data_IF_760942320307
#
_entry.id   IF_760942320307
#
_cell.length_a   1.000
_cell.length_b   1.000
_cell.length_c   1.000
_cell.angle_alpha   90.00
_cell.angle_beta   90.00
_cell.angle_gamma   90.00
#
_symmetry.space_group_name_H-M   'P 1'
#
loop_
_entity.id
_entity.type
_entity.pdbx_description
1 polymer ?
#
# COMPACT_ATOMS: atom_id res chain seq x y z
N UNK A 1 5.46 12.20 -0.14
CA UNK A 1 4.37 12.36 -1.11
C UNK A 1 3.47 12.94 0.17
N UNK A 2 2.13 13.27 -0.35
CA UNK A 2 1.16 13.17 0.63
C UNK A 2 0.38 12.19 0.87
N UNK A 3 0.18 11.65 2.31
CA UNK A 3 -0.68 10.63 2.84
C UNK A 3 -1.57 9.81 1.82
N UNK A 4 -2.87 10.87 1.43
CA UNK A 4 -3.54 9.78 0.83
C UNK A 4 -2.85 9.14 -0.97
N UNK A 5 -1.78 9.59 -1.17
CA UNK A 5 -1.00 9.02 -2.24
C UNK A 5 -0.30 7.54 -1.87
N UNK A 6 0.28 7.67 -1.02
CA UNK A 6 0.82 6.90 -0.25
C UNK A 6 -0.22 5.28 0.26
N UNK A 7 -1.54 5.95 0.97
CA UNK A 7 -2.34 4.87 0.89
C UNK A 7 -2.79 4.63 -0.21
N UNK A 8 -3.37 5.26 -0.99
CA UNK A 8 -3.80 4.66 -2.66
C UNK A 8 -2.71 3.78 -2.79
N UNK A 9 -1.82 4.05 -3.09
CA UNK A 9 -0.65 3.05 -3.51
C UNK A 9 -0.49 1.65 -3.19
N UNK A 10 -0.27 1.54 -1.76
CA UNK A 10 -0.43 0.48 -1.04
C UNK A 10 -1.25 -0.38 -0.90
N UNK A 11 -2.75 0.24 -1.22
CA UNK A 11 -4.15 -0.22 -0.61
C UNK A 11 -4.47 -0.97 -2.04
N UNK A 12 -3.78 -0.28 -3.20
CA UNK A 12 -4.39 -0.82 -4.96
C UNK A 12 -3.38 -2.19 -5.32
N UNK A 13 -1.76 -1.86 -4.66
CA UNK A 13 -0.91 -3.37 -4.99
C UNK A 13 -1.41 -3.85 -4.28
N UNK A 14 -1.46 -3.62 -2.86
CA UNK A 14 -2.62 -5.15 -1.83
C UNK A 14 -3.42 -5.48 -2.24
N UNK A 15 -4.68 -4.86 -3.21
CA UNK A 15 -5.22 -5.20 -3.26
C UNK A 15 -5.83 -6.39 -4.71
N UNK A 16 -4.67 -6.43 -5.55
CA UNK A 16 -4.61 -7.00 -6.58
C UNK A 16 -3.63 -8.20 -6.32
N UNK A 17 -2.68 -8.53 -4.65
CA UNK A 17 -2.24 -9.62 -4.49
C UNK A 17 -3.15 -10.64 -3.16
N UNK A 18 -3.94 -9.59 -2.01
CA UNK A 18 -4.43 -10.16 -1.10
C UNK A 18 -5.38 -9.25 -0.72
N UNK A 19 -6.44 -8.96 -1.15
CA UNK A 19 -7.35 -7.74 -0.83
C UNK A 19 -7.91 -7.44 0.66
N UNK A 20 -7.48 -8.47 1.47
CA UNK A 20 -7.97 -8.77 3.00
C UNK A 20 -6.72 -7.87 3.92
N UNK A 21 -5.57 -7.82 3.34
CA UNK A 21 -4.50 -7.16 3.85
C UNK A 21 -4.06 -5.59 3.37
N UNK A 22 -5.30 -4.97 2.54
CA UNK A 22 -5.27 -3.96 2.35
C UNK A 22 -5.22 -3.01 3.56
N UNK A 23 -6.24 -2.93 4.89
CA UNK A 23 -5.56 -2.35 5.69
C UNK A 23 -4.31 -2.31 6.70
N UNK A 24 -3.97 -3.43 6.30
CA UNK A 24 -2.62 -4.08 7.05
C UNK A 24 -1.56 -3.29 6.12
N UNK A 25 -1.60 -3.38 4.61
CA UNK A 25 -0.73 -2.42 3.74
C UNK A 25 -0.51 -0.86 4.04
N UNK A 26 -2.06 -0.42 4.31
CA UNK A 26 -2.28 0.99 4.54
C UNK A 26 -1.19 1.55 5.87
N UNK A 27 -1.32 0.67 6.72
CA UNK A 27 -1.09 0.54 8.05
C UNK A 27 0.72 0.93 8.43
N UNK A 28 1.09 -0.12 7.50
CA UNK A 28 2.59 0.23 6.87
C UNK A 28 3.24 1.40 6.09
N UNK A 29 2.24 1.53 5.50
CA UNK A 29 2.63 2.54 4.15
C UNK A 29 2.19 3.95 4.72
N UNK A 30 1.40 4.68 5.73
CA UNK A 30 1.81 5.76 7.06
C UNK A 30 2.26 5.49 8.11
N UNK A 31 3.00 4.16 8.41
CA UNK A 31 4.30 4.09 9.31
C UNK A 31 5.07 5.26 9.93
N UNK A 32 6.23 5.04 8.29
CA UNK A 32 7.09 5.85 8.11
C UNK A 32 6.93 7.56 9.40
N UNK A 33 5.28 8.29 9.15
CA UNK A 33 5.54 9.40 9.34
C UNK A 33 4.55 9.27 11.14
N UNK A 34 3.60 8.14 11.45
CA UNK A 34 3.57 8.40 12.34
C UNK A 34 4.59 7.79 13.72
N UNK A 35 5.50 6.59 13.31
CA UNK A 35 6.17 6.33 13.83
C UNK A 35 7.50 7.71 14.45
N UNK A 36 7.64 8.53 13.35
CA UNK A 36 8.11 9.65 13.60
C UNK A 36 7.54 10.77 14.80
N UNK A 37 6.12 10.65 14.48
CA UNK A 37 5.50 11.59 15.48
C UNK A 37 5.36 10.42 17.01
N UNK A 38 5.78 9.26 17.18
CA UNK A 38 5.56 8.62 18.55
C UNK A 38 7.18 8.59 18.40
N UNK A 39 8.17 8.66 18.04
CA UNK A 39 9.68 9.74 18.64
C UNK A 39 9.65 10.50 19.20
N UNK A 40 8.93 11.80 18.38
CA UNK A 40 8.81 12.82 18.90
C UNK A 40 8.30 13.14 20.32
N UNK A 41 6.98 12.64 20.39
CA UNK A 41 6.03 12.48 21.49
C UNK A 41 6.94 11.38 22.88
N UNK A 42 7.85 10.81 22.65
CA UNK A 42 8.84 10.07 23.69
C UNK A 42 10.16 11.24 23.55
N UNK A 43 9.87 12.67 23.43
CA UNK A 43 11.18 13.15 23.47
C UNK A 43 11.84 13.71 22.71
N UNK A 44 12.31 12.68 21.81
CA UNK A 44 13.40 12.33 20.89
C UNK A 44 13.45 13.05 19.94
N UNK A 45 14.38 13.91 19.52
CA UNK A 45 14.37 14.87 18.81
C UNK A 45 14.83 14.11 17.28
N UNK A 46 13.77 13.62 16.46
CA UNK A 46 13.87 12.93 14.99
C UNK A 46 13.30 14.20 13.98
N UNK A 47 14.03 14.34 13.17
CA UNK A 47 13.85 15.14 12.31
C UNK A 47 12.57 14.53 11.05
N UNK A 48 12.21 15.06 10.15
CA UNK A 48 11.34 14.94 9.35
C UNK A 48 12.05 13.52 7.84
N UNK A 49 11.61 12.95 7.77
CA UNK A 49 12.33 11.64 6.23
C UNK A 49 13.86 11.61 7.16
N UNK A 50 13.99 11.26 8.03
CA UNK A 50 14.97 10.69 8.39
C UNK A 50 15.18 9.18 8.87
N UNK A 51 15.12 8.97 10.09
CA UNK A 51 15.16 7.24 10.82
C UNK A 51 14.25 6.29 10.81
N UNK A 52 13.08 6.85 10.41
CA UNK A 52 12.00 6.20 10.25
C UNK A 52 11.63 6.07 8.64
N UNK A 53 12.28 6.61 8.00
CA UNK A 53 12.71 6.55 6.37
C UNK A 53 13.39 5.99 5.52
N UNK A 54 14.30 5.11 6.45
CA UNK A 54 15.60 4.43 6.34
C UNK A 54 15.25 3.07 5.37
N UNK A 55 15.14 3.05 3.86
CA UNK A 55 14.95 2.31 2.92
C UNK A 55 15.26 1.38 3.42
N UNK A 56 16.31 0.75 3.83
CA UNK A 56 16.74 -0.23 4.33
C UNK A 56 15.77 -0.79 5.70
N UNK A 57 15.96 -0.20 6.21
CA UNK A 57 14.71 -1.04 7.31
C UNK A 57 12.98 -1.39 6.79
N UNK A 58 12.75 -0.73 5.77
CA UNK A 58 11.61 -1.14 4.90
C UNK A 58 11.90 -2.77 4.28
N UNK A 59 12.90 -2.62 3.89
CA UNK A 59 13.79 -4.18 3.02
C UNK A 59 13.71 -4.92 3.95
N UNK A 60 14.73 -4.65 4.60
CA UNK A 60 14.89 -5.65 6.07
C UNK A 60 13.66 -6.52 5.94
N UNK A 61 12.62 -5.69 6.84
CA UNK A 61 11.08 -6.21 7.44
C UNK A 61 10.95 -6.86 6.39
N UNK A 62 11.00 -6.34 4.80
CA UNK A 62 9.66 -7.23 4.04
C UNK A 62 10.48 -8.20 4.09
N UNK A 63 11.97 -8.26 3.71
CA UNK A 63 12.92 -9.52 3.48
C UNK A 63 12.24 -10.87 4.65
N UNK A 64 12.38 -10.08 5.81
CA UNK A 64 12.17 -11.18 6.98
C UNK A 64 10.71 -11.32 7.16
N UNK A 65 9.66 -10.86 6.41
CA UNK A 65 8.66 -11.05 5.92
C UNK A 65 8.53 -12.83 4.96
N UNK A 66 9.33 -12.30 4.10
CA UNK A 66 9.08 -12.79 3.01
C UNK A 66 10.21 -14.56 3.32
N UNK A 67 11.02 -14.53 3.79
CA UNK A 67 12.06 -15.95 4.32
C UNK A 67 12.06 -15.90 5.50
N UNK A 68 11.67 -15.50 6.44
CA UNK A 68 12.39 -15.88 7.98
C UNK A 68 10.40 -16.29 8.27
N UNK A 69 9.39 -15.08 8.98
CA UNK A 69 8.41 -15.76 9.56
C UNK A 69 7.33 -14.02 8.77
N UNK A 70 6.09 -15.14 8.62
CA UNK A 70 4.99 -14.22 8.71
C UNK A 70 3.70 -14.48 8.81
N UNK A 71 2.80 -14.02 9.87
CA UNK A 71 1.55 -14.14 10.30
C UNK A 71 0.65 -13.73 9.22
N UNK A 72 0.33 -14.96 8.57
CA UNK A 72 -0.99 -14.48 7.88
C UNK A 72 -0.52 -13.60 6.58
N UNK A 73 0.41 -13.43 6.18
CA UNK A 73 0.80 -12.37 5.17
C UNK A 73 1.13 -11.03 5.64
N UNK A 74 0.60 -10.69 6.85
CA UNK A 74 0.48 -9.36 7.69
C UNK A 74 2.01 -8.69 7.67
N UNK A 75 2.96 -9.46 7.84
CA UNK A 75 4.20 -8.52 8.20
C UNK A 75 4.51 -8.16 6.76
N UNK A 76 4.60 -9.29 5.73
CA UNK A 76 4.83 -8.81 4.15
C UNK A 76 4.19 -7.80 3.61
N UNK A 77 2.62 -7.86 4.26
CA UNK A 77 1.79 -6.73 3.85
C UNK A 77 2.34 -5.49 4.80
N UNK A 78 2.51 -5.37 5.93
CA UNK A 78 2.53 -4.26 6.82
C UNK A 78 3.87 -3.39 5.87
N UNK A 79 5.32 -3.79 5.93
CA UNK A 79 6.65 -3.91 5.09
C UNK A 79 6.08 -3.71 4.13
N UNK A 80 6.00 -4.04 3.18
CA UNK A 80 5.84 -3.60 1.60
C UNK A 80 5.12 -2.22 1.59
N UNK A 81 3.93 -2.47 2.48
CA UNK A 81 3.22 -0.94 2.62
C UNK A 81 4.27 0.25 2.78
N UNK A 82 4.90 -0.09 3.86
CA UNK A 82 6.10 1.59 4.55
C UNK A 82 7.33 1.15 3.59
N UNK A 83 7.49 0.03 2.65
CA UNK A 83 9.03 0.07 1.80
C UNK A 83 7.98 1.05 0.51
N UNK A 84 7.20 1.19 -0.19
CA UNK A 84 5.93 1.94 -0.97
C UNK A 84 6.03 3.53 -0.91
N UNK A 85 5.88 3.78 0.92
CA UNK A 85 6.14 4.60 1.70
C UNK A 85 7.22 5.73 0.87
N UNK A 86 8.35 4.68 1.80
CA UNK A 86 9.63 5.70 1.48
C UNK A 86 10.53 5.69 -0.50
N UNK A 87 9.78 4.85 -1.29
CA UNK A 87 10.10 4.53 -2.20
C UNK A 87 9.42 5.97 -3.20
N UNK A 88 8.17 6.13 -2.60
CA UNK A 88 7.10 6.93 -2.90
C UNK A 88 7.55 8.65 -2.31
N UNK A 89 8.44 8.61 -1.34
CA UNK A 89 9.29 9.71 -1.05
C UNK A 89 10.20 10.06 -1.83
N UNK A 90 10.90 8.94 -2.20
CA UNK A 90 12.47 8.86 -3.09
C UNK A 90 11.85 9.69 -4.48
N UNK A 91 10.77 9.61 -4.57
CA UNK A 91 10.68 10.38 -5.97
C UNK A 91 9.87 11.80 -5.93
N UNK A 92 10.13 11.93 -4.78
CA UNK A 92 10.32 13.73 -4.27
C UNK A 92 11.40 14.43 -4.56
N UNK A 93 11.70 15.46 -4.77
CA UNK A 93 12.46 16.53 -4.62
C UNK A 93 13.81 16.39 -2.95
N UNK A 94 12.75 15.89 -1.88
CA UNK A 94 13.48 15.68 -0.66
C UNK A 94 14.26 14.25 -0.14
N UNK A 95 13.68 13.49 -1.44
CA UNK A 95 14.23 12.13 -1.14
C UNK A 95 13.93 11.84 0.23
N UNK A 96 14.74 10.50 0.23
CA UNK A 96 15.06 9.76 1.72
C UNK A 96 16.40 8.90 2.04
N UNK A 97 16.69 8.48 3.35
CA UNK A 97 18.07 8.09 3.09
C UNK A 97 17.84 6.61 3.13
N UNK A 98 19.08 5.95 2.08
CA UNK A 98 19.24 4.89 1.81
C UNK A 98 18.89 3.68 3.27
N UNK A 99 19.68 4.95 4.25
CA UNK A 99 20.40 3.98 5.66
C UNK A 99 20.98 5.12 6.96
N UNK A 100 20.92 4.21 7.76
CA UNK A 100 22.07 5.20 8.57
C UNK A 100 23.48 5.69 8.39
N UNK A 101 24.11 4.43 7.50
CA UNK A 101 25.43 5.59 7.27
C UNK A 101 25.36 6.01 5.76
N UNK A 102 23.62 6.33 5.50
CA UNK A 102 23.72 7.28 3.90
C UNK A 102 24.03 9.31 4.60
N UNK A 103 25.09 9.47 3.74
CA UNK A 103 25.28 11.15 3.98
C UNK A 103 24.46 11.58 3.24
N UNK A 104 23.78 10.95 1.85
CA UNK A 104 23.13 11.61 0.64
C UNK A 104 21.55 11.04 0.88
N UNK A 105 20.63 11.62 0.42
CA UNK A 105 19.57 11.27 0.18
C UNK A 105 19.09 10.71 -1.29
N UNK A 106 18.75 9.25 -1.40
CA UNK A 106 18.10 8.96 -2.57
C UNK A 106 17.15 9.38 -2.71
N UNK A 107 17.18 9.64 -4.09
CA UNK A 107 16.02 10.17 -5.20
C UNK A 107 15.69 9.13 -5.88
N UNK A 108 14.44 8.51 -6.80
CA UNK A 108 14.34 8.03 -7.84
C UNK A 108 13.90 8.90 -8.89
N UNK A 109 14.24 8.44 -9.36
CA UNK A 109 13.87 9.09 -10.78
C UNK A 109 14.59 10.62 -11.21
N UNK A 110 16.02 11.21 -10.28
CA UNK A 110 16.07 12.37 -9.80
C UNK A 110 15.20 13.08 -9.15
N UNK A 111 14.40 12.65 -8.42
CA UNK A 111 13.54 13.77 -7.29
C UNK A 111 12.43 14.76 -7.99
N UNK A 112 11.81 14.45 -9.16
CA UNK A 112 11.35 15.17 -10.23
C UNK A 112 9.93 15.53 -9.61
N UNK A 113 8.84 15.03 -8.65
CA UNK A 113 8.07 15.32 -7.73
C UNK A 113 7.86 16.11 -6.66
N UNK A 114 7.11 17.21 -6.50
CA UNK A 114 6.81 17.99 -5.55
C UNK A 114 5.39 17.84 -4.54
N UNK A 115 5.70 17.37 -3.23
CA UNK A 115 4.91 17.06 -2.25
C UNK A 115 3.57 18.08 -2.72
N UNK A 116 2.57 17.70 -2.97
CA UNK A 116 1.32 18.57 -3.20
C UNK A 116 0.89 19.01 -4.61
N UNK A 117 1.64 18.68 -5.40
CA UNK A 117 1.74 18.80 -7.12
C UNK A 117 1.20 18.02 -7.90
N UNK A 118 0.40 18.48 -8.94
CA UNK A 118 -0.43 17.35 -9.86
C UNK A 118 0.32 16.37 -10.03
N UNK A 119 1.72 16.19 -10.02
CA UNK A 119 2.52 15.44 -10.75
C UNK A 119 2.33 13.81 -9.56
N UNK A 120 2.51 14.12 -8.11
CA UNK A 120 2.25 12.86 -7.59
C UNK A 120 0.44 12.51 -7.43
N UNK A 121 -0.44 13.22 -7.92
CA UNK A 121 -1.59 12.25 -8.38
C UNK A 121 -1.55 11.61 -9.43
N UNK A 122 -1.29 12.25 -10.18
CA UNK A 122 -1.08 11.44 -11.59
C UNK A 122 0.05 9.92 -11.30
N UNK A 123 0.80 10.21 -10.74
CA UNK A 123 1.50 9.10 -10.35
C UNK A 123 0.90 7.71 -9.78
N UNK A 124 0.34 8.57 -8.15
CA UNK A 124 -0.61 7.70 -7.71
C UNK A 124 -1.85 6.93 -8.64
N UNK A 125 -2.72 7.84 -9.22
CA UNK A 125 -3.89 7.17 -10.00
C UNK A 125 -3.35 6.44 -11.21
N UNK A 126 -2.13 6.56 -11.85
CA UNK A 126 -2.02 5.60 -12.88
C UNK A 126 -1.63 4.11 -12.06
N UNK A 127 -1.12 4.15 -10.74
CA UNK A 127 -1.04 2.79 -10.00
C UNK A 127 -1.99 2.29 -9.90
N UNK A 128 -3.06 2.95 -9.26
CA UNK A 128 -3.97 2.59 -9.30
C UNK A 128 -4.86 2.46 -10.22
N UNK A 129 -4.69 2.81 -11.32
CA UNK A 129 -5.81 2.52 -12.53
C UNK A 129 -5.11 0.93 -13.28
N UNK A 130 -3.93 0.67 -12.78
CA UNK A 130 -3.19 -0.29 -13.33
C UNK A 130 -3.48 -1.54 -12.32
N UNK A 131 -3.42 -1.38 -11.51
CA UNK A 131 -3.66 -2.31 -10.08
C UNK A 131 -5.23 -2.97 -10.73
N UNK A 132 -6.04 -1.68 -10.39
CA UNK A 132 -7.48 -2.29 -11.33
C UNK A 132 -7.91 -3.20 -12.48
N UNK A 133 -7.11 -2.81 -13.41
CA UNK A 133 -7.24 -3.14 -14.33
C UNK A 133 -6.42 -4.89 -14.51
N UNK A 134 -5.06 -5.14 -13.74
CA UNK A 134 -4.46 -5.95 -13.48
C UNK A 134 -5.47 -7.19 -12.38
N UNK A 135 -6.16 -6.53 -11.44
CA UNK A 135 -7.28 -7.27 -10.71
C UNK A 135 -8.42 -7.94 -11.37
N UNK A 136 -8.77 -7.31 -12.80
CA UNK A 136 -10.19 -7.42 -13.35
C UNK A 136 -9.49 -7.85 -14.25
N UNK A 137 -8.70 -8.00 -15.08
CA UNK A 137 -8.09 -9.16 -16.27
C UNK A 137 -7.69 -10.53 -15.01
N UNK A 138 -7.18 -10.90 -13.88
CA UNK A 138 -7.13 -12.03 -13.33
C UNK A 138 -7.97 -12.45 -12.81
N UNK A 139 -9.36 -11.67 -13.06
CA UNK A 139 -10.83 -12.35 -12.29
C UNK A 139 -10.14 -11.95 -10.49
N UNK A 140 -9.26 -11.80 -10.18
CA UNK A 140 -8.98 -11.99 -9.12
C UNK A 140 -10.20 -11.83 -7.71
N UNK A 141 -10.78 -10.78 -8.48
CA UNK A 141 -12.43 -10.22 -7.49
C UNK A 141 -13.46 -11.31 -7.81
N UNK A 142 -13.31 -12.41 -8.65
CA UNK A 142 -14.63 -13.47 -9.14
C UNK A 142 -14.67 -14.02 -9.14
N UNK A 143 -14.04 -14.58 -8.07
CA UNK A 143 -14.20 -16.17 -7.82
C UNK A 143 -12.99 -16.57 -6.70
N UNK A 144 -12.74 -15.90 -6.04
CA UNK A 144 -12.15 -16.30 -4.33
C UNK A 144 -12.75 -15.20 -4.01
N UNK A 145 -13.14 -15.10 -2.41
CA UNK A 145 -13.72 -13.94 -1.09
C UNK A 145 -12.76 -12.47 -1.44
N UNK A 146 -13.75 -11.56 -2.35
CA UNK A 146 -13.16 -10.30 -2.24
C UNK A 146 -14.16 -9.49 -1.23
N UNK A 147 -13.55 -8.62 -0.45
CA UNK A 147 -14.61 -8.37 0.44
C UNK A 147 -15.22 -6.61 0.29
N UNK A 148 -14.46 -6.72 -0.93
CA UNK A 148 -14.98 -5.58 -2.08
C UNK A 148 -15.98 -5.42 -3.14
N UNK A 149 -15.54 -6.63 -3.67
CA UNK A 149 -16.44 -7.04 -4.93
C UNK A 149 -17.14 -8.34 -4.76
N UNK A 150 -18.65 -8.26 -4.43
CA UNK A 150 -18.88 -9.32 -4.26
C UNK A 150 -19.48 -9.61 -5.45
N UNK A 151 -19.17 -11.57 -6.11
CA UNK A 151 -19.92 -12.06 -7.54
C UNK A 151 -21.21 -12.77 -6.98
N UNK A 152 -22.28 -11.82 -7.03
CA UNK A 152 -23.57 -12.18 -6.81
C UNK A 152 -23.96 -13.70 -7.66
N UNK A 153 -23.38 -13.31 -9.17
CA UNK A 153 -23.73 -14.59 -9.83
C UNK A 153 -23.34 -16.12 -9.66
N UNK A 154 -22.05 -15.92 -8.96
CA UNK A 154 -20.92 -16.63 -8.56
C UNK A 154 -21.95 -17.63 -7.61
N UNK A 155 -22.01 -16.44 -6.98
CA UNK A 155 -22.45 -17.29 -5.24
C UNK A 155 -24.19 -17.78 -5.80
N UNK A 156 -24.83 -17.19 -6.68
CA UNK A 156 -26.49 -17.59 -7.24
C UNK A 156 -25.62 -18.94 -7.36
N UNK A 157 -24.99 -19.17 -8.44
CA UNK A 157 -24.26 -20.60 -8.93
C UNK A 157 -24.08 -21.30 -7.93
N UNK A 158 -23.09 -21.09 -7.19
CA UNK A 158 -22.20 -22.28 -6.39
C UNK A 158 -23.81 -22.15 -5.35
N UNK A 159 -24.73 -21.98 -5.23
CA UNK A 159 -25.51 -22.27 -4.17
C UNK A 159 -25.48 -21.84 -2.87
N UNK A 160 -24.78 -20.28 -2.76
CA UNK A 160 -24.41 -20.19 -1.51
C UNK A 160 -25.66 -18.73 -0.90
N UNK A 161 -26.10 -18.10 -1.92
CA UNK A 161 -27.39 -17.52 -1.78
C UNK A 161 -28.57 -17.78 -1.91
N UNK A 162 -29.72 -17.42 -2.26
CA UNK A 162 -31.37 -17.69 -3.11
C UNK A 162 -31.28 -17.15 -3.87
N UNK A 163 -32.41 -17.34 -5.21
CA UNK A 163 -32.97 -16.33 -6.26
C UNK A 163 -33.23 -15.20 -5.63
N UNK A 164 -33.37 -14.90 -4.60
CA UNK A 164 -34.13 -12.94 -4.06
C UNK A 164 -32.58 -12.09 -3.81
N UNK A 165 -31.59 -12.91 -3.32
CA UNK A 165 -30.96 -12.18 -2.59
C UNK A 165 -29.84 -12.14 -3.81
N UNK A 166 -29.95 -12.67 -4.81
CA UNK A 166 -29.32 -12.58 -6.47
C UNK A 166 -29.89 -10.99 -6.55
N UNK A 167 -31.63 -11.52 -7.01
CA UNK A 167 -32.12 -10.32 -7.61
C UNK A 167 -31.82 -8.76 -6.66
N UNK A 168 -31.91 -8.98 -5.80
CA UNK A 168 -31.63 -7.82 -5.02
C UNK A 168 -30.78 -6.94 -4.89
N UNK A 169 -29.36 -8.19 -5.18
CA UNK A 169 -28.15 -7.50 -5.47
C UNK A 169 -27.02 -7.56 -6.74
N UNK A 170 -28.03 -8.33 -7.99
CA UNK A 170 -27.20 -8.30 -8.84
C UNK A 170 -26.65 -7.02 -9.69
N UNK A 171 -26.94 -5.95 -9.10
CA UNK A 171 -26.47 -5.16 -10.18
C UNK A 171 -25.98 -3.79 -9.05
N UNK A 172 -25.24 -4.71 -8.01
CA UNK A 172 -24.72 -3.78 -6.74
C UNK A 172 -22.78 -4.50 -7.43
N UNK A 173 -22.60 -2.99 -8.01
CA UNK A 173 -21.27 -3.55 -8.28
C UNK A 173 -20.19 -2.45 -6.99
N UNK A 174 -20.62 -2.10 -6.00
CA UNK A 174 -19.91 -1.77 -4.93
C UNK A 174 -20.50 -1.66 -3.69
#
# INVERSE_FOLDING_TARGET
MKWVNHIAIAGSIAAVWRPELVPVAILGATAPDWLEWALKSLRRRVRHRTVTHYVINWLLGLLFGLFIWDFHHAVTAFFAGGLLHVLCDALTVQGVPLGWWSDRRFNLFGGRLRTGQMGEYWVSGAVVVICFGLAAMTRHWGGDYSPFFWDWADYYQSGLIDGKEWKDNRFRWL
#
